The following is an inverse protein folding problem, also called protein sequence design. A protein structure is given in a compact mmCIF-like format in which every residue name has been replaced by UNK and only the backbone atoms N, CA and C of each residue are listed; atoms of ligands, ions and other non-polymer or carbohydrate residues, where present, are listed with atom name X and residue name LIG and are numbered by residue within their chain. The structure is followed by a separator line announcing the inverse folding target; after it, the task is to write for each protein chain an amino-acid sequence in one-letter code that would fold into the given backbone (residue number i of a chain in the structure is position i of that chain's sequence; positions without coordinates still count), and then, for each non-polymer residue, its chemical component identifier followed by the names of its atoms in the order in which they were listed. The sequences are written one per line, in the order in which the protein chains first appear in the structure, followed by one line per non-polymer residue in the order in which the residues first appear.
data_IF_862377157757
#
_entry.id   IF_862377157757
#
_cell.length_a   1.000
_cell.length_b   1.000
_cell.length_c   1.000
_cell.angle_alpha   90.00
_cell.angle_beta   90.00
_cell.angle_gamma   90.00
#
_symmetry.space_group_name_H-M   'P 1'
#
loop_
_entity.id
_entity.type
_entity.pdbx_description
1 polymer ?
#
# COMPACT_ATOMS: atom_id res chain seq x y z
N UNK A 1 13.46 -6.02 76.43
CA UNK A 1 12.55 -5.95 75.13
C UNK A 1 14.02 -5.12 74.59
N UNK A 2 14.99 -4.06 74.69
CA UNK A 2 16.45 -3.38 74.02
C UNK A 2 16.77 -4.74 73.37
N UNK A 3 17.96 -5.28 74.34
CA UNK A 3 18.79 -6.06 74.13
C UNK A 3 17.87 -7.46 72.92
N UNK A 4 16.86 -7.78 73.38
CA UNK A 4 16.25 -9.23 72.41
C UNK A 4 16.04 -8.32 70.64
N UNK A 5 15.60 -6.67 70.80
CA UNK A 5 15.38 -6.36 69.48
C UNK A 5 17.39 -6.18 68.45
N UNK A 6 18.07 -5.91 69.72
CA UNK A 6 19.39 -5.97 68.65
C UNK A 6 20.20 -6.89 68.35
N UNK A 7 19.95 -7.92 69.04
CA UNK A 7 20.59 -9.56 68.88
C UNK A 7 19.72 -9.72 67.22
N UNK A 8 18.50 -9.71 67.49
CA UNK A 8 17.63 -10.32 66.26
C UNK A 8 18.48 -9.52 64.87
N UNK A 9 18.37 -8.18 65.08
CA UNK A 9 19.09 -7.34 64.28
C UNK A 9 20.32 -7.86 63.81
N UNK A 10 20.97 -8.38 64.43
CA UNK A 10 22.21 -9.12 64.73
C UNK A 10 22.69 -10.43 63.62
N UNK A 11 21.33 -11.10 64.20
CA UNK A 11 21.08 -12.42 63.61
C UNK A 11 20.17 -12.51 62.28
N UNK A 12 19.83 -11.21 61.94
CA UNK A 12 19.32 -10.90 60.05
C UNK A 12 20.11 -10.96 59.33
N UNK A 13 21.21 -9.90 60.11
CA UNK A 13 22.41 -9.70 59.14
C UNK A 13 23.26 -10.74 58.57
N UNK A 14 23.48 -11.31 59.72
CA UNK A 14 24.42 -12.95 59.85
C UNK A 14 23.87 -13.47 58.28
N UNK A 15 22.31 -13.53 58.85
CA UNK A 15 21.04 -14.77 57.99
C UNK A 15 21.58 -14.21 56.39
N UNK A 16 21.44 -13.04 55.93
CA UNK A 16 21.33 -12.39 54.72
C UNK A 16 22.73 -12.73 54.43
N UNK A 17 24.29 -12.18 55.25
CA UNK A 17 25.60 -12.11 54.46
C UNK A 17 26.14 -13.77 54.26
N UNK A 18 25.22 -14.84 55.33
CA UNK A 18 25.32 -16.31 54.87
C UNK A 18 24.78 -16.76 54.01
N UNK A 19 23.69 -16.17 53.70
CA UNK A 19 22.71 -16.41 52.46
C UNK A 19 22.95 -15.78 50.93
N UNK A 20 24.07 -14.70 50.83
CA UNK A 20 24.94 -14.13 49.90
C UNK A 20 25.79 -14.72 49.38
N UNK A 21 26.81 -15.08 50.51
CA UNK A 21 27.81 -16.01 50.60
C UNK A 21 27.33 -17.17 49.77
N UNK A 22 26.73 -18.03 50.52
CA UNK A 22 26.65 -19.06 50.21
C UNK A 22 25.74 -18.99 48.30
N UNK A 23 25.07 -18.53 48.13
CA UNK A 23 24.61 -18.37 46.49
C UNK A 23 25.85 -17.79 45.55
N UNK A 24 26.45 -16.97 46.15
CA UNK A 24 28.02 -16.92 45.58
C UNK A 24 29.11 -17.47 45.03
N UNK A 25 29.13 -18.64 46.16
CA UNK A 25 30.06 -20.38 46.22
C UNK A 25 29.29 -21.09 45.27
N UNK A 26 28.09 -21.41 45.00
CA UNK A 26 27.57 -21.79 44.00
C UNK A 26 27.79 -21.45 42.68
N UNK A 27 27.13 -20.19 42.67
CA UNK A 27 27.45 -19.23 41.34
C UNK A 27 28.99 -19.88 40.86
N UNK A 28 30.24 -19.57 41.33
CA UNK A 28 31.36 -19.26 41.69
C UNK A 28 31.62 -20.83 40.99
N UNK A 29 31.63 -21.81 41.42
CA UNK A 29 31.63 -22.99 41.30
C UNK A 29 31.16 -23.37 39.59
N UNK A 30 30.04 -23.05 39.49
CA UNK A 30 29.02 -22.95 38.18
C UNK A 30 29.72 -22.23 36.91
N UNK A 31 29.91 -21.35 37.22
CA UNK A 31 31.23 -20.11 36.48
C UNK A 31 32.51 -21.12 36.08
N UNK A 32 33.02 -21.54 37.40
CA UNK A 32 34.28 -22.32 37.40
C UNK A 32 34.23 -23.35 36.43
N UNK A 33 33.37 -24.08 36.67
CA UNK A 33 33.31 -25.50 35.97
C UNK A 33 32.73 -24.98 34.09
N UNK A 34 32.23 -23.96 33.90
CA UNK A 34 31.99 -23.36 32.79
C UNK A 34 33.52 -22.98 32.51
N UNK A 35 34.65 -22.38 32.77
CA UNK A 35 35.10 -22.14 32.24
C UNK A 35 36.41 -22.97 32.41
N UNK A 36 36.27 -24.26 32.65
CA UNK A 36 36.97 -25.50 32.40
C UNK A 36 36.36 -25.91 31.47
N UNK A 37 34.88 -26.53 31.29
CA UNK A 37 34.51 -26.74 29.93
C UNK A 37 35.15 -26.19 28.46
N UNK A 38 35.43 -24.29 29.16
CA UNK A 38 36.19 -24.35 27.77
C UNK A 38 37.11 -24.22 27.38
N UNK A 39 37.90 -24.71 28.52
CA UNK A 39 39.39 -24.77 28.63
C UNK A 39 39.66 -25.99 27.85
N UNK A 40 38.93 -27.43 27.94
CA UNK A 40 38.86 -28.97 27.96
C UNK A 40 38.43 -29.08 26.62
N UNK A 41 37.21 -28.26 26.01
CA UNK A 41 36.45 -28.22 24.72
C UNK A 41 36.88 -27.41 23.47
N UNK A 42 37.43 -26.24 24.00
CA UNK A 42 38.14 -25.01 22.90
C UNK A 42 36.65 -24.40 22.45
N UNK A 43 35.12 -24.76 22.43
CA UNK A 43 34.64 -23.60 22.85
C UNK A 43 32.80 -24.69 22.70
N UNK A 44 32.30 -23.85 23.50
CA UNK A 44 30.87 -24.11 23.67
C UNK A 44 29.89 -24.65 22.76
N UNK A 45 29.29 -25.80 22.95
CA UNK A 45 28.61 -26.43 22.07
C UNK A 45 26.80 -25.63 22.10
N UNK A 46 26.87 -24.83 20.51
CA UNK A 46 25.29 -24.72 20.56
C UNK A 46 24.41 -25.16 19.30
N UNK A 47 23.66 -25.70 19.47
CA UNK A 47 22.49 -26.11 18.90
C UNK A 47 21.18 -25.02 18.39
N UNK A 48 20.52 -25.46 17.23
CA UNK A 48 19.46 -24.53 17.10
C UNK A 48 18.18 -25.73 16.73
N UNK A 49 16.89 -25.74 17.91
CA UNK A 49 16.29 -27.54 17.27
C UNK A 49 15.26 -26.49 16.09
N UNK A 50 14.45 -27.82 15.84
CA UNK A 50 13.45 -27.48 14.83
C UNK A 50 12.41 -26.44 15.00
N UNK A 51 12.26 -26.17 16.07
CA UNK A 51 11.18 -25.20 16.84
C UNK A 51 11.77 -23.95 16.73
N UNK A 52 13.20 -23.69 16.48
CA UNK A 52 13.67 -22.25 16.63
C UNK A 52 14.27 -22.21 17.88
N UNK A 53 14.39 -22.89 19.11
CA UNK A 53 14.81 -22.82 20.03
C UNK A 53 16.56 -23.48 20.06
N UNK A 54 17.52 -22.08 20.75
CA UNK A 54 18.51 -22.12 20.21
C UNK A 54 19.20 -22.46 21.86
N UNK A 55 19.79 -23.37 21.95
CA UNK A 55 20.21 -24.14 23.10
C UNK A 55 22.21 -23.89 23.27
N UNK A 56 22.72 -24.10 24.22
CA UNK A 56 24.18 -23.33 24.47
C UNK A 56 24.11 -24.45 25.51
N UNK A 57 25.08 -25.70 25.34
CA UNK A 57 25.60 -26.77 26.85
C UNK A 57 23.92 -27.39 27.73
N UNK A 58 23.22 -27.84 26.91
CA UNK A 58 22.22 -27.78 27.28
C UNK A 58 20.79 -27.36 27.69
N UNK A 59 21.20 -25.45 28.44
CA UNK A 59 20.53 -24.63 28.90
C UNK A 59 19.92 -23.90 27.15
N UNK A 60 18.40 -23.51 27.35
CA UNK A 60 17.88 -22.39 26.48
C UNK A 60 18.33 -21.04 26.86
N UNK A 61 19.12 -20.50 25.65
CA UNK A 61 19.51 -19.15 26.01
C UNK A 61 18.35 -17.88 24.67
N UNK A 62 17.54 -18.87 23.79
CA UNK A 62 17.15 -18.13 22.99
C UNK A 62 16.09 -18.71 22.12
N UNK A 63 15.25 -18.16 21.15
CA UNK A 63 14.83 -18.46 20.20
C UNK A 63 14.51 -17.42 18.74
N UNK A 64 14.91 -18.57 17.52
CA UNK A 64 15.18 -17.83 16.05
C UNK A 64 13.75 -18.14 15.27
N UNK A 65 12.93 -17.02 15.04
CA UNK A 65 11.94 -17.15 14.10
C UNK A 65 12.14 -15.94 12.74
N UNK A 66 12.42 -17.08 11.59
CA UNK A 66 12.85 -17.03 10.52
C UNK A 66 14.45 -16.14 10.52
N UNK A 67 14.73 -14.84 10.70
CA UNK A 67 16.17 -14.47 10.82
C UNK A 67 16.01 -13.38 11.90
N UNK A 68 15.17 -13.88 12.70
CA UNK A 68 15.20 -13.13 14.48
C UNK A 68 15.58 -13.79 15.46
N UNK A 69 16.59 -13.16 15.62
CA UNK A 69 16.72 -14.25 17.07
C UNK A 69 16.45 -13.24 18.16
N UNK A 70 16.06 -13.58 19.10
CA UNK A 70 15.82 -12.97 20.48
C UNK A 70 16.08 -13.74 21.79
N UNK A 71 17.53 -13.46 22.54
CA UNK A 71 17.83 -13.70 23.64
C UNK A 71 17.00 -13.87 24.43
N UNK A 72 16.85 -14.77 25.27
CA UNK A 72 15.61 -15.67 26.36
C UNK A 72 16.38 -14.34 27.99
N UNK A 73 15.67 -14.28 28.57
CA UNK A 73 15.93 -13.89 30.04
C UNK A 73 16.36 -14.78 31.09
N UNK A 74 17.98 -15.47 31.00
CA UNK A 74 18.36 -16.34 32.11
C UNK A 74 19.60 -16.22 33.18
N UNK A 75 19.56 -16.28 34.00
CA UNK A 75 20.83 -16.01 35.01
C UNK A 75 21.64 -15.30 35.40
N UNK A 76 22.86 -15.20 35.53
CA UNK A 76 24.20 -14.47 36.16
C UNK A 76 24.59 -13.67 35.04
N UNK A 77 24.82 -12.64 35.19
CA UNK A 77 25.09 -11.98 34.36
C UNK A 77 26.64 -12.21 33.19
N UNK A 78 27.48 -13.21 34.31
CA UNK A 78 28.87 -13.35 33.38
C UNK A 78 28.68 -14.62 32.65
N UNK A 79 27.46 -15.43 33.27
CA UNK A 79 27.27 -16.65 32.35
C UNK A 79 26.53 -16.73 30.87
N UNK A 80 25.34 -15.38 31.44
CA UNK A 80 25.12 -15.16 30.12
C UNK A 80 25.71 -14.64 28.88
N UNK A 81 26.78 -13.28 29.22
CA UNK A 81 27.39 -13.23 28.42
C UNK A 81 28.22 -14.03 27.45
N UNK A 82 28.67 -15.13 28.38
CA UNK A 82 29.19 -16.09 27.70
C UNK A 82 28.25 -17.37 27.04
N UNK A 83 27.15 -17.58 27.00
CA UNK A 83 25.89 -18.32 26.39
C UNK A 83 25.52 -17.66 24.92
N UNK A 84 25.14 -16.06 25.76
CA UNK A 84 25.28 -15.34 24.45
C UNK A 84 26.28 -15.45 23.09
N UNK A 85 27.16 -15.07 23.79
CA UNK A 85 28.36 -15.26 22.78
C UNK A 85 28.36 -16.50 21.75
N UNK A 86 28.20 -17.55 22.61
CA UNK A 86 28.31 -18.59 21.51
C UNK A 86 26.94 -18.68 20.82
N UNK A 87 26.07 -19.07 21.32
CA UNK A 87 24.46 -18.44 20.53
C UNK A 87 24.59 -17.62 19.66
N UNK A 88 24.92 -16.39 19.51
CA UNK A 88 25.11 -15.77 18.53
C UNK A 88 26.22 -16.41 17.95
N UNK A 89 27.54 -17.32 17.91
CA UNK A 89 28.16 -17.68 16.67
C UNK A 89 27.74 -19.12 16.44
N UNK A 90 26.75 -19.27 16.92
CA UNK A 90 25.93 -20.66 16.44
C UNK A 90 24.69 -20.00 14.99
N UNK A 91 24.26 -19.31 15.55
CA UNK A 91 22.85 -18.28 15.33
C UNK A 91 23.81 -17.36 13.94
N UNK A 92 24.44 -16.90 13.74
CA UNK A 92 25.30 -16.21 12.38
C UNK A 92 25.82 -17.60 11.24
N UNK A 93 25.76 -18.51 11.73
CA UNK A 93 26.41 -19.76 11.24
C UNK A 93 24.98 -20.63 10.37
N UNK A 94 23.71 -20.61 11.13
CA UNK A 94 22.90 -21.09 10.82
C UNK A 94 22.12 -19.70 9.57
N UNK A 95 21.72 -18.55 10.17
CA UNK A 95 21.07 -17.59 9.48
C UNK A 95 21.99 -18.12 7.67
N UNK A 96 23.28 -18.14 8.41
CA UNK A 96 23.64 -18.18 6.61
C UNK A 96 23.38 -19.40 5.80
N UNK A 97 23.08 -20.69 6.52
CA UNK A 97 22.46 -21.56 5.88
C UNK A 97 21.18 -20.83 4.82
N UNK A 98 20.76 -20.82 6.28
CA UNK A 98 18.41 -20.32 5.76
C UNK A 98 18.85 -18.93 4.76
N UNK A 99 20.10 -18.33 4.94
CA UNK A 99 19.85 -17.71 3.27
C UNK A 99 20.21 -17.97 2.46
N UNK A 100 21.13 -19.30 2.30
CA UNK A 100 21.15 -19.85 1.30
C UNK A 100 20.51 -20.42 0.48
N UNK A 101 19.75 -21.30 1.26
CA UNK A 101 18.28 -22.14 1.07
C UNK A 101 17.01 -20.79 0.62
N UNK A 102 16.88 -19.90 1.36
CA UNK A 102 15.93 -18.67 0.55
C UNK A 102 15.94 -18.37 -1.01
N UNK A 103 17.48 -18.00 -0.64
CA UNK A 103 18.21 -17.61 -2.21
C UNK A 103 17.65 -18.43 -3.18
N UNK A 104 17.06 -19.95 -2.97
CA UNK A 104 17.53 -20.84 -4.23
C UNK A 104 15.64 -21.21 -3.96
N UNK A 105 15.00 -20.87 -3.15
CA UNK A 105 13.58 -21.14 -3.11
C UNK A 105 12.81 -20.78 -4.47
N UNK A 106 12.26 -21.53 -5.27
CA UNK A 106 11.03 -21.21 -6.25
C UNK A 106 9.79 -19.88 -5.55
N UNK A 107 9.52 -19.04 -6.63
CA UNK A 107 8.72 -18.12 -6.42
C UNK A 107 7.13 -18.08 -5.20
N UNK A 108 6.89 -19.48 -5.71
CA UNK A 108 6.07 -20.27 -4.85
C UNK A 108 5.89 -20.28 -3.68
N UNK A 109 7.02 -20.38 -2.99
CA UNK A 109 7.53 -20.61 -1.77
C UNK A 109 7.60 -18.98 -0.92
N UNK A 110 7.05 -18.02 -1.47
CA UNK A 110 6.69 -17.09 -0.98
C UNK A 110 5.40 -16.16 -1.33
N UNK A 111 4.87 -15.79 0.15
CA UNK A 111 3.64 -14.86 -0.13
C UNK A 111 3.84 -13.90 0.23
N UNK A 112 3.32 -12.69 -0.45
CA UNK A 112 3.01 -11.46 -0.60
C UNK A 112 1.85 -10.97 0.40
N UNK A 113 1.51 -10.08 1.77
CA UNK A 113 0.43 -9.81 1.99
C UNK A 113 0.67 -8.89 3.06
N UNK A 114 -0.44 -7.79 2.73
CA UNK A 114 -0.07 -6.48 3.16
C UNK A 114 1.00 -6.04 3.40
N UNK A 115 2.23 -5.87 2.12
CA UNK A 115 3.11 -5.04 1.96
C UNK A 115 4.51 -6.08 2.92
N UNK A 116 3.95 -7.30 3.42
CA UNK A 116 4.98 -7.89 3.57
C UNK A 116 5.48 -9.37 2.90
N UNK A 117 6.49 -10.01 3.04
CA UNK A 117 7.02 -11.03 2.48
C UNK A 117 7.45 -12.07 3.14
N UNK A 118 6.54 -13.42 2.98
CA UNK A 118 6.65 -14.47 4.12
C UNK A 118 7.01 -15.42 3.56
N UNK A 119 8.09 -16.38 4.10
CA UNK A 119 8.66 -17.35 3.85
C UNK A 119 8.46 -18.24 5.35
N UNK A 120 7.95 -19.77 4.85
CA UNK A 120 7.41 -20.75 5.99
C UNK A 120 7.40 -20.25 7.39
N UNK A 121 6.07 -19.85 6.90
CA UNK A 121 5.56 -18.85 8.13
C UNK A 121 6.39 -17.49 8.59
N UNK A 122 7.53 -17.46 8.46
CA UNK A 122 7.78 -16.17 8.75
C UNK A 122 7.91 -15.00 8.12
N UNK A 123 7.93 -13.66 8.51
CA UNK A 123 8.11 -12.40 7.99
C UNK A 123 9.88 -12.29 7.58
N UNK A 124 10.10 -12.58 6.75
CA UNK A 124 11.16 -12.32 6.19
C UNK A 124 11.64 -10.81 5.92
N UNK A 125 11.02 -9.82 5.15
CA UNK A 125 11.05 -8.86 4.52
C UNK A 125 9.72 -8.22 4.58
N UNK A 126 10.11 -6.37 4.74
CA UNK A 126 8.72 -5.53 4.77
C UNK A 126 8.91 -5.12 3.17
N UNK A 127 8.34 -4.51 2.48
CA UNK A 127 7.94 -4.29 1.43
C UNK A 127 8.75 -2.55 1.57
N UNK A 128 9.09 -1.30 1.09
CA UNK A 128 9.02 -0.25 0.87
C UNK A 128 8.91 0.47 -0.19
N UNK A 129 8.88 1.59 -0.10
CA UNK A 129 8.48 2.56 -1.62
C UNK A 129 9.97 2.75 -1.72
N UNK A 130 10.21 2.41 -3.27
CA UNK A 130 11.38 2.44 -4.60
C UNK A 130 11.71 3.71 -4.77
N UNK A 131 12.65 3.91 -6.15
CA UNK A 131 12.95 5.27 -6.61
C UNK A 131 12.11 5.58 -7.50
N UNK A 132 11.07 4.31 -7.75
CA UNK A 132 9.92 4.40 -9.16
C UNK A 132 9.07 3.74 -8.77
N UNK A 133 7.66 4.14 -8.79
CA UNK A 133 6.48 4.20 -8.05
C UNK A 133 6.10 2.29 -8.61
N UNK A 134 6.24 1.71 -9.81
CA UNK A 134 6.43 0.18 -9.67
C UNK A 134 7.57 -0.40 -9.51
N UNK A 135 8.51 -0.12 -8.81
CA UNK A 135 9.29 -0.75 -8.61
C UNK A 135 9.79 -0.32 -7.28
N UNK A 136 8.90 -0.71 -6.20
CA UNK A 136 9.47 -0.77 -5.08
C UNK A 136 10.34 -1.94 -4.23
N UNK A 137 10.81 -1.29 -3.31
CA UNK A 137 12.00 -2.32 -2.70
C UNK A 137 11.72 -3.25 -1.26
N UNK A 138 12.83 -3.89 -1.29
CA UNK A 138 12.29 -4.62 0.52
C UNK A 138 13.12 -4.43 1.67
N UNK A 139 12.81 -4.97 2.27
CA UNK A 139 13.72 -4.51 3.47
C UNK A 139 13.64 -5.60 4.67
N UNK A 140 14.58 -6.18 4.94
CA UNK A 140 15.38 -7.64 5.33
C UNK A 140 14.91 -7.77 6.69
N UNK A 141 13.84 -8.14 6.90
CA UNK A 141 13.62 -8.64 8.27
C UNK A 141 14.88 -9.29 9.15
N UNK A 142 15.90 -9.01 9.81
CA UNK A 142 16.73 -10.05 10.56
C UNK A 142 17.60 -9.47 11.78
N UNK A 143 17.97 -10.05 12.14
CA UNK A 143 19.25 -9.20 13.69
C UNK A 143 20.62 -9.05 12.86
N UNK A 144 21.16 -8.45 13.75
CA UNK A 144 22.90 -8.25 13.33
C UNK A 144 23.50 -9.74 13.05
N UNK A 145 23.23 -10.63 13.55
CA UNK A 145 24.08 -12.12 13.54
C UNK A 145 24.05 -12.12 11.69
N UNK A 146 23.19 -11.78 10.82
CA UNK A 146 22.98 -12.01 9.62
C UNK A 146 24.25 -11.01 8.65
N UNK A 147 24.89 -12.11 8.03
CA UNK A 147 26.03 -11.18 7.45
C UNK A 147 25.49 -10.26 6.24
N UNK A 148 25.98 -8.94 6.17
CA UNK A 148 25.80 -8.20 4.80
C UNK A 148 25.62 -8.45 3.37
N UNK A 149 26.52 -9.90 3.23
CA UNK A 149 26.60 -10.62 2.06
C UNK A 149 25.29 -11.22 2.36
N UNK A 150 25.10 -12.07 3.35
CA UNK A 150 23.64 -12.56 2.99
C UNK A 150 22.48 -11.80 2.95
N UNK A 151 22.10 -10.48 4.04
CA UNK A 151 21.42 -9.67 3.65
C UNK A 151 20.76 -9.30 1.85
N UNK A 152 22.03 -8.88 1.89
CA UNK A 152 22.06 -8.27 0.16
C UNK A 152 21.78 -9.53 -0.87
N UNK A 153 21.91 -10.59 -0.72
CA UNK A 153 22.15 -12.62 -1.29
C UNK A 153 20.08 -11.99 -1.06
N UNK A 154 19.58 -12.08 -0.36
CA UNK A 154 17.97 -12.35 0.39
C UNK A 154 17.46 -10.93 -0.67
N UNK A 155 17.72 -9.79 -0.27
CA UNK A 155 17.15 -8.70 -0.64
C UNK A 155 16.88 -8.84 -2.14
N UNK A 156 18.12 -8.61 -3.55
CA UNK A 156 17.90 -8.98 -4.29
C UNK A 156 17.03 -10.11 -4.67
N UNK A 157 17.15 -11.32 -4.55
CA UNK A 157 15.69 -12.68 -4.49
C UNK A 157 14.49 -12.02 -4.34
N UNK A 158 14.62 -11.21 -3.24
CA UNK A 158 13.12 -11.30 -3.02
C UNK A 158 12.63 -9.96 -3.49
N UNK A 159 13.52 -9.10 -4.25
CA UNK A 159 13.24 -8.17 -4.99
C UNK A 159 12.69 -8.67 -6.02
N UNK A 160 13.50 -9.42 -6.62
CA UNK A 160 13.27 -10.59 -7.88
C UNK A 160 11.70 -11.07 -8.10
N UNK A 161 11.07 -11.74 -6.80
CA UNK A 161 9.97 -12.22 -6.32
C UNK A 161 8.83 -11.14 -6.81
N UNK A 162 9.62 -9.87 -5.92
CA UNK A 162 8.32 -8.70 -5.70
C UNK A 162 7.93 -8.62 -7.24
N UNK A 163 9.22 -8.35 -8.07
CA UNK A 163 8.95 -7.27 -9.41
C UNK A 163 8.09 -8.73 -10.39
N UNK A 164 8.52 -9.84 -10.22
CA UNK A 164 7.95 -10.78 -10.83
C UNK A 164 6.01 -11.02 -10.62
N UNK A 165 5.78 -11.01 -9.40
CA UNK A 165 4.46 -10.76 -8.93
C UNK A 165 4.15 -9.53 -9.28
N UNK A 166 4.29 -8.30 -9.31
CA UNK A 166 3.82 -7.18 -9.64
C UNK A 166 4.01 -6.86 -11.18
N UNK A 167 4.69 -7.96 -11.85
CA UNK A 167 4.51 -7.69 -13.26
C UNK A 167 3.35 -8.92 -14.06
N UNK A 168 3.11 -9.97 -13.33
CA UNK A 168 2.40 -10.96 -12.98
C UNK A 168 0.38 -10.48 -13.26
N UNK A 169 0.42 -9.43 -12.23
CA UNK A 169 -0.93 -9.21 -11.74
C UNK A 169 -1.05 -7.52 -12.53
N UNK A 170 -0.17 -6.69 -13.22
CA UNK A 170 0.14 -5.65 -13.49
C UNK A 170 0.73 -5.00 -15.02
N UNK A 171 0.81 -6.43 -15.92
CA UNK A 171 1.43 -7.00 -17.18
C UNK A 171 1.24 -5.79 -18.01
N UNK A 172 0.16 -5.32 -18.07
CA UNK A 172 -0.41 -4.24 -19.10
C UNK A 172 -0.19 -2.94 -18.96
N UNK A 173 0.35 -2.61 -17.24
CA UNK A 173 1.01 -0.80 -16.88
C UNK A 173 2.29 -1.15 -16.83
N UNK A 174 2.98 -2.42 -16.81
CA UNK A 174 4.17 -2.74 -16.95
C UNK A 174 4.89 -2.23 -18.72
N UNK A 175 4.01 -2.88 -19.38
CA UNK A 175 4.18 -2.97 -21.07
C UNK A 175 3.29 -1.77 -21.44
N UNK A 176 3.15 -0.96 -20.81
CA UNK A 176 2.29 0.29 -21.12
C UNK A 176 3.75 1.65 -20.53
N UNK A 177 4.25 1.07 -19.20
CA UNK A 177 5.42 1.96 -18.99
C UNK A 177 6.78 1.83 -19.93
N UNK A 178 6.94 0.56 -20.30
CA UNK A 178 7.94 0.29 -21.33
C UNK A 178 7.33 1.59 -22.75
N UNK A 179 6.23 1.10 -22.74
CA UNK A 179 6.46 1.39 -24.48
C UNK A 179 6.18 3.11 -24.42
N UNK A 180 5.82 3.87 -22.97
CA UNK A 180 5.84 5.29 -22.95
C UNK A 180 7.27 5.67 -23.26
N UNK A 181 8.52 4.90 -23.44
CA UNK A 181 9.69 5.34 -22.96
C UNK A 181 10.43 4.64 -24.37
N UNK A 182 9.57 3.96 -24.95
CA UNK A 182 9.62 3.48 -26.90
C UNK A 182 9.36 4.46 -28.12
N UNK A 183 10.33 4.56 -28.79
CA UNK A 183 9.37 4.98 -30.48
C UNK A 183 8.24 3.81 -30.66
N UNK A 184 7.77 3.17 -30.50
CA UNK A 184 6.75 2.31 -30.73
C UNK A 184 5.37 2.92 -30.42
N UNK A 185 5.68 4.61 -29.80
CA UNK A 185 4.25 5.49 -29.36
C UNK A 185 4.75 6.78 -29.89
N UNK A 186 3.76 7.65 -30.57
CA UNK A 186 4.12 8.88 -30.86
C UNK A 186 4.24 9.63 -29.70
N UNK A 187 4.75 10.92 -30.28
CA UNK A 187 4.79 11.83 -28.96
C UNK A 187 3.42 12.11 -28.07
N UNK A 188 2.44 11.89 -28.44
CA UNK A 188 1.12 12.69 -28.35
C UNK A 188 0.65 11.02 -27.55
N UNK A 189 0.85 10.07 -27.84
CA UNK A 189 0.27 8.74 -27.31
C UNK A 189 1.40 8.33 -26.14
N UNK A 190 2.55 8.65 -26.39
CA UNK A 190 3.54 8.73 -24.66
C UNK A 190 3.03 9.51 -23.92
N UNK A 191 2.18 10.67 -24.30
CA UNK A 191 2.03 11.62 -22.88
C UNK A 191 0.75 10.74 -22.25
N UNK A 192 -0.06 10.14 -23.20
CA UNK A 192 -1.29 9.32 -22.37
C UNK A 192 -0.78 8.76 -21.80
N UNK A 193 0.57 7.57 -22.39
CA UNK A 193 0.90 6.18 -21.63
C UNK A 193 1.51 6.69 -20.12
N UNK A 194 2.01 7.61 -20.25
CA UNK A 194 3.07 8.56 -19.09
C UNK A 194 1.75 8.51 -17.43
N UNK A 195 0.91 9.80 -18.39
CA UNK A 195 0.05 10.10 -17.66
C UNK A 195 -0.66 8.72 -16.70
N UNK A 196 -1.00 7.83 -17.46
CA UNK A 196 -2.38 6.67 -16.87
C UNK A 196 -1.09 5.98 -15.94
N UNK A 197 0.61 5.82 -16.41
CA UNK A 197 1.51 4.91 -15.66
C UNK A 197 1.32 5.66 -14.42
N UNK A 198 1.50 7.00 -14.07
CA UNK A 198 1.37 7.90 -12.84
C UNK A 198 0.26 7.70 -12.11
N UNK A 199 -0.61 7.47 -12.53
CA UNK A 199 -1.99 7.61 -12.31
C UNK A 199 -2.80 6.18 -12.11
N UNK A 200 -1.70 5.05 -11.90
CA UNK A 200 -2.09 3.60 -11.66
C UNK A 200 -3.17 3.04 -12.43
N UNK A 201 -3.16 3.36 -14.27
CA UNK A 201 -4.19 2.83 -15.00
C UNK A 201 -5.32 3.57 -15.01
N UNK A 202 -5.74 4.65 -14.03
CA UNK A 202 -6.48 5.25 -14.30
C UNK A 202 -7.08 6.68 -14.71
N UNK A 203 -7.15 7.69 -15.23
CA UNK A 203 -7.27 8.60 -15.44
C UNK A 203 -8.31 9.60 -15.65
N UNK A 204 -8.82 10.67 -15.88
CA UNK A 204 -10.02 11.38 -15.75
C UNK A 204 -9.93 12.25 -17.11
N UNK A 205 -10.68 11.99 -18.25
CA UNK A 205 -10.64 12.01 -19.59
C UNK A 205 -10.63 13.90 -19.54
N UNK A 206 -11.29 14.53 -18.74
CA UNK A 206 -11.44 15.84 -19.19
C UNK A 206 -9.87 16.94 -18.41
N UNK A 207 -9.03 15.43 -17.81
CA UNK A 207 -7.44 15.91 -17.61
C UNK A 207 -6.35 15.78 -18.14
N UNK A 208 -6.67 14.77 -19.17
CA UNK A 208 -6.28 14.54 -20.26
C UNK A 208 -6.83 15.05 -22.03
N UNK A 209 -8.10 15.87 -21.91
CA UNK A 209 -8.51 15.91 -22.68
C UNK A 209 -7.48 17.11 -24.10
N UNK A 210 -6.46 17.52 -23.68
CA UNK A 210 -5.20 18.42 -24.79
C UNK A 210 -4.92 17.18 -25.28
N UNK A 211 -4.66 16.44 -25.03
CA UNK A 211 -3.82 14.86 -25.37
C UNK A 211 -4.32 14.34 -26.23
N UNK A 212 -5.49 13.86 -25.76
CA UNK A 212 -6.54 13.38 -26.55
C UNK A 212 -7.13 13.82 -27.83
N UNK A 213 -6.97 15.18 -27.96
CA UNK A 213 -7.31 15.78 -28.75
C UNK A 213 -5.89 15.56 -30.12
N UNK A 214 -4.70 15.41 -29.71
CA UNK A 214 -3.55 15.23 -30.33
C UNK A 214 -3.49 13.67 -31.14
N UNK A 215 -4.64 13.21 -30.36
CA UNK A 215 -4.00 11.45 -30.98
C UNK A 215 -4.88 11.49 -32.41
N UNK A 216 -3.91 10.88 -33.10
CA UNK A 216 -4.88 10.45 -34.52
C UNK A 216 -5.59 9.18 -34.31
N UNK A 217 -5.96 8.49 -36.16
CA UNK A 217 -6.48 7.49 -35.73
C UNK A 217 -5.48 6.46 -35.74
N UNK A 218 -4.45 6.37 -36.09
CA UNK A 218 -3.31 5.88 -35.61
C UNK A 218 -2.67 5.32 -34.20
N UNK A 219 -2.73 6.51 -33.78
CA UNK A 219 -2.77 6.47 -32.45
C UNK A 219 -3.60 6.11 -31.34
N UNK A 220 -5.02 6.27 -31.44
CA UNK A 220 -5.74 5.42 -31.29
C UNK A 220 -5.42 4.10 -30.90
N UNK A 221 -5.47 4.24 -32.01
CA UNK A 221 -4.98 1.67 -32.54
C UNK A 221 -3.99 2.23 -31.80
N UNK A 222 -3.04 2.92 -31.74
CA UNK A 222 -1.62 2.07 -31.03
C UNK A 222 -2.01 1.77 -28.95
N UNK A 223 -2.47 2.92 -29.09
CA UNK A 223 -2.84 3.16 -27.29
C UNK A 223 -4.02 1.72 -26.85
N UNK A 224 -4.71 1.47 -27.81
CA UNK A 224 -6.00 0.58 -27.69
C UNK A 224 -4.63 -0.78 -27.73
N UNK A 225 -3.81 -1.44 -28.49
CA UNK A 225 -3.05 -2.19 -28.66
C UNK A 225 -2.34 -2.87 -27.28
N UNK A 226 -2.18 -1.78 -26.39
CA UNK A 226 -1.71 -2.02 -25.39
C UNK A 226 -2.71 -1.81 -23.90
N UNK A 227 -4.21 -2.13 -24.71
CA UNK A 227 -5.61 -2.67 -23.71
C UNK A 227 -5.82 -1.17 -23.17
N UNK A 228 -5.69 -0.23 -23.61
CA UNK A 228 -5.74 0.97 -22.82
C UNK A 228 -7.57 1.86 -23.67
N UNK A 229 -8.45 1.49 -22.44
CA UNK A 229 -9.85 2.47 -23.47
C UNK A 229 -10.18 3.90 -23.19
N UNK A 230 -10.35 4.65 -24.59
CA UNK A 230 -10.40 5.55 -24.04
C UNK A 230 -11.84 6.65 -24.02
N UNK A 231 -12.06 6.02 -22.67
CA UNK A 231 -13.56 6.70 -22.55
C UNK A 231 -14.35 7.80 -22.63
N UNK A 232 -15.16 8.33 -22.30
CA UNK A 232 -15.85 9.94 -21.97
C UNK A 232 -15.28 10.69 -20.57
N UNK A 233 -15.46 9.74 -19.68
CA UNK A 233 -15.10 9.97 -18.55
C UNK A 233 -14.02 9.47 -18.02
N UNK A 234 -13.55 8.94 -18.35
CA UNK A 234 -12.24 7.89 -17.95
C UNK A 234 -11.56 7.40 -19.27
N UNK A 235 -9.62 7.49 -18.95
CA UNK A 235 -9.23 6.61 -20.15
C UNK A 235 -8.95 5.78 -19.03
N UNK A 236 -8.78 4.23 -19.63
CA UNK A 236 -8.01 2.92 -18.61
C UNK A 236 -7.57 1.77 -19.07
N UNK A 237 -7.23 1.21 -17.67
CA UNK A 237 -6.88 -0.03 -18.41
C UNK A 237 -7.49 -1.01 -17.40
N UNK A 238 -8.82 -1.56 -18.43
CA UNK A 238 -9.66 -2.92 -18.19
C UNK A 238 -9.09 -4.01 -17.27
N UNK A 239 -7.75 -4.26 -17.54
CA UNK A 239 -7.45 -5.58 -16.88
C UNK A 239 -6.81 -5.33 -16.04
N UNK A 240 -7.00 -3.90 -15.48
CA UNK A 240 -6.30 -3.76 -14.06
C UNK A 240 -7.75 -3.34 -13.08
N UNK A 241 -8.98 -3.93 -13.32
CA UNK A 241 -9.90 -4.03 -12.69
C UNK A 241 -10.13 -5.32 -12.00
N UNK A 242 -9.02 -6.40 -12.24
CA UNK A 242 -9.39 -7.56 -11.91
C UNK A 242 -9.15 -7.41 -10.26
N UNK A 243 -9.30 -8.60 -9.98
CA UNK A 243 -9.04 -8.72 -8.03
C UNK A 243 -7.50 -9.02 -7.77
N UNK A 244 -6.72 -9.74 -8.60
CA UNK A 244 -5.60 -9.96 -8.40
C UNK A 244 -4.12 -8.53 -8.56
N UNK A 245 -5.05 -7.61 -9.51
CA UNK A 245 -4.51 -6.41 -9.81
C UNK A 245 -4.83 -5.23 -9.32
N UNK A 246 -6.41 -5.55 -8.70
CA UNK A 246 -6.76 -4.62 -7.80
C UNK A 246 -5.86 -4.53 -6.62
N UNK A 247 -5.23 -5.95 -5.92
CA UNK A 247 -4.43 -6.36 -4.99
C UNK A 247 -2.95 -5.38 -5.13
N UNK A 248 -2.48 -5.43 -6.11
CA UNK A 248 -1.36 -5.13 -6.54
C UNK A 248 -1.22 -3.59 -6.45
N UNK A 249 -2.41 -2.86 -7.06
CA UNK A 249 -2.36 -1.40 -6.83
C UNK A 249 -2.46 -1.16 -5.58
N UNK A 250 -3.20 -1.60 -4.61
CA UNK A 250 -4.03 -1.16 -3.63
C UNK A 250 -1.94 -1.24 -2.48
N UNK A 251 -1.20 -2.24 -2.97
CA UNK A 251 0.01 -2.13 -2.29
C UNK A 251 0.74 -0.67 -2.75
N UNK A 252 0.87 -0.85 -3.83
CA UNK A 252 1.61 0.37 -4.53
C UNK A 252 1.06 1.47 -4.13
N UNK A 253 -0.17 1.99 -3.99
CA UNK A 253 -0.88 2.88 -2.97
C UNK A 253 -0.80 2.94 -2.07
N UNK A 254 -0.82 2.87 -1.16
CA UNK A 254 -0.12 2.28 0.20
C UNK A 254 1.26 2.51 0.47
N UNK A 255 1.88 2.34 -0.39
CA UNK A 255 3.47 2.60 -0.18
C UNK A 255 3.49 3.76 -0.79
N UNK A 256 2.76 4.30 -1.94
CA UNK A 256 2.86 5.92 -2.33
C UNK A 256 2.50 6.89 -1.43
N UNK A 257 1.54 6.85 -1.06
CA UNK A 257 0.80 7.66 0.02
C UNK A 257 0.87 7.73 1.41
N UNK A 258 1.56 6.67 1.88
CA UNK A 258 2.45 6.47 2.95
C UNK A 258 1.30 6.08 4.15
N UNK A 259 -0.11 5.09 3.77
CA UNK A 259 -1.24 4.58 3.93
C UNK A 259 -1.43 3.21 4.25
N UNK A 260 -2.10 2.42 5.13
CA UNK A 260 -2.69 1.26 4.70
C UNK A 260 -3.54 0.67 3.24
N UNK A 261 -3.10 -0.60 3.49
CA UNK A 261 -3.76 -0.83 2.18
C UNK A 261 -5.33 -0.95 2.54
N UNK A 262 -5.93 -0.28 1.58
CA UNK A 262 -7.21 -0.30 1.26
C UNK A 262 -7.93 -1.30 0.14
N UNK A 263 -8.99 -1.73 0.22
CA UNK A 263 -9.08 -2.67 -1.04
C UNK A 263 -10.83 -2.95 -1.20
N UNK A 264 -11.71 -2.73 -1.96
CA UNK A 264 -12.72 -3.25 -2.01
C UNK A 264 -12.71 -4.50 -1.74
N UNK A 265 -13.72 -5.16 -1.52
CA UNK A 265 -14.29 -6.36 -1.48
C UNK A 265 -14.38 -6.95 -3.10
N UNK A 266 -13.46 -8.11 -3.44
CA UNK A 266 -14.00 -8.87 -4.76
C UNK A 266 -14.81 -8.37 -5.29
N UNK A 267 -14.76 -7.82 -6.98
CA UNK A 267 -16.14 -7.92 -7.63
C UNK A 267 -17.24 -6.88 -7.09
N UNK A 268 -17.02 -6.43 -6.25
CA UNK A 268 -17.69 -5.29 -5.97
C UNK A 268 -18.15 -3.68 -7.00
N UNK A 269 -19.20 -3.35 -7.60
CA UNK A 269 -19.14 -2.54 -8.78
C UNK A 269 -19.37 -0.96 -7.97
N UNK A 270 -20.01 -1.08 -6.86
CA UNK A 270 -20.39 0.34 -5.81
C UNK A 270 -20.01 0.15 -4.83
N UNK A 271 -19.68 1.23 -4.59
CA UNK A 271 -19.09 1.45 -2.85
C UNK A 271 -19.93 2.81 -2.37
N UNK A 272 -20.35 2.39 -1.07
CA UNK A 272 -21.52 3.70 -0.53
C UNK A 272 -20.13 4.32 0.63
N UNK A 273 -20.72 5.92 0.90
CA UNK A 273 -19.69 6.50 1.64
C UNK A 273 -18.63 6.12 3.09
N UNK A 274 -19.58 5.50 4.00
CA UNK A 274 -19.02 4.91 5.00
C UNK A 274 -18.05 3.46 4.33
N UNK A 275 -17.60 2.99 3.75
CA UNK A 275 -16.96 2.05 2.45
C UNK A 275 -15.87 2.88 2.14
N UNK A 276 -15.68 4.34 1.70
CA UNK A 276 -15.08 5.06 0.64
C UNK A 276 -13.60 5.45 1.49
N UNK A 277 -12.49 5.30 0.68
CA UNK A 277 -11.47 5.90 1.38
C UNK A 277 -11.15 7.22 1.53
N UNK A 278 -10.69 7.67 2.40
CA UNK A 278 -10.57 9.89 2.56
C UNK A 278 -9.71 9.77 1.03
N UNK A 279 -8.70 9.35 1.46
CA UNK A 279 -7.94 9.39 -0.35
C UNK A 279 -8.50 8.88 -1.38
N UNK A 280 -8.59 9.84 -2.40
CA UNK A 280 -9.03 9.59 -3.56
C UNK A 280 -8.38 9.35 -4.77
N UNK A 281 -6.78 8.97 -4.48
CA UNK A 281 -6.05 8.31 -5.38
C UNK A 281 -6.21 6.53 -5.13
N UNK A 282 -6.68 5.86 -3.79
CA UNK A 282 -6.99 4.57 -3.34
C UNK A 282 -8.04 3.67 -4.74
N UNK A 283 -8.98 4.89 -4.68
CA UNK A 283 -10.44 4.62 -5.37
C UNK A 283 -9.74 4.78 -7.01
N UNK A 284 -9.22 5.62 -7.16
CA UNK A 284 -8.75 5.71 -8.62
C UNK A 284 -7.65 4.67 -9.20
N UNK A 285 -6.78 4.32 -8.19
CA UNK A 285 -5.99 3.20 -8.85
C UNK A 285 -6.59 2.10 -8.59
N UNK A 286 -7.67 1.83 -7.60
CA UNK A 286 -8.31 0.65 -8.01
C UNK A 286 -9.71 0.37 -8.71
N UNK A 287 -9.49 1.89 -9.69
CA UNK A 287 -10.75 1.31 -10.80
C UNK A 287 -11.93 1.77 -10.37
N UNK A 288 -12.45 3.06 -9.42
CA UNK A 288 -13.04 3.56 -9.00
C UNK A 288 -13.52 5.24 -9.19
N UNK A 289 -14.61 5.44 -9.63
CA UNK A 289 -14.74 6.95 -9.61
C UNK A 289 -15.86 7.43 -8.72
N UNK A 290 -15.42 8.11 -7.62
CA UNK A 290 -16.23 9.03 -6.81
C UNK A 290 -17.12 9.72 -7.43
N UNK A 291 -18.44 9.60 -7.00
CA UNK A 291 -19.71 9.93 -7.57
C UNK A 291 -20.54 11.08 -6.36
N UNK A 292 -20.20 11.75 -5.84
CA UNK A 292 -20.89 12.73 -4.59
C UNK A 292 -20.14 11.20 -3.26
N UNK A 293 -21.29 10.74 -2.78
CA UNK A 293 -21.08 9.58 -1.60
C UNK A 293 -20.96 8.43 -2.20
N UNK A 294 -20.82 8.00 -3.45
CA UNK A 294 -21.20 6.84 -3.84
C UNK A 294 -19.59 6.70 -4.46
N UNK A 295 -19.29 5.40 -4.81
CA UNK A 295 -17.54 5.31 -5.87
C UNK A 295 -18.03 3.93 -6.66
N UNK A 296 -18.44 4.45 -8.17
CA UNK A 296 -18.56 3.74 -9.09
C UNK A 296 -17.56 2.71 -9.65
N UNK A 297 -17.31 1.74 -10.26
CA UNK A 297 -16.31 0.99 -11.03
C UNK A 297 -16.20 1.91 -12.66
N UNK A 298 -15.02 2.17 -12.77
CA UNK A 298 -15.07 2.60 -13.85
C UNK A 298 -15.18 2.29 -15.73
N UNK A 299 -15.54 0.83 -15.65
CA UNK A 299 -15.81 0.19 -16.73
C UNK A 299 -17.80 0.42 -16.72
N UNK A 300 -17.87 0.61 -15.41
CA UNK A 300 -19.85 0.67 -15.21
C UNK A 300 -20.15 1.80 -15.53
N UNK A 301 -19.71 2.72 -15.29
CA UNK A 301 -19.46 4.32 -15.09
C UNK A 301 -19.12 4.83 -17.25
N UNK A 302 -18.36 4.05 -17.23
CA UNK A 302 -18.35 4.19 -19.18
C UNK A 302 -19.79 3.50 -19.84
N UNK A 303 -20.07 2.39 -19.57
CA UNK A 303 -21.12 1.41 -19.75
C UNK A 303 -22.83 2.68 -19.92
N UNK A 304 -23.05 2.91 -18.41
CA UNK A 304 -23.80 3.33 -17.92
C UNK A 304 -24.15 4.48 -18.64
N UNK A 305 -22.90 5.67 -18.65
CA UNK A 305 -22.76 7.06 -19.37
C UNK A 305 -23.01 6.69 -21.18
N UNK A 306 -22.99 5.67 -21.47
CA UNK A 306 -23.07 5.28 -23.13
C UNK A 306 -24.33 5.24 -23.39
N UNK A 307 -25.16 4.20 -22.67
CA UNK A 307 -26.37 3.41 -23.10
C UNK A 307 -27.10 4.82 -22.92
N UNK A 308 -27.08 5.93 -21.54
CA UNK A 308 -27.81 7.00 -21.55
C UNK A 308 -27.62 7.97 -22.54
N UNK A 309 -26.28 8.44 -22.89
CA UNK A 309 -25.71 8.95 -24.23
C UNK A 309 -26.62 8.50 -25.54
N UNK A 310 -26.74 7.01 -25.55
CA UNK A 310 -27.69 6.78 -26.59
C UNK A 310 -29.31 7.10 -26.63
N UNK A 311 -29.62 6.80 -25.84
CA UNK A 311 -30.99 6.58 -25.41
C UNK A 311 -31.70 8.61 -25.29
N UNK A 312 -30.37 9.38 -25.08
CA UNK A 312 -30.77 10.97 -25.09
C UNK A 312 -30.57 11.41 -26.64
N UNK A 313 -30.46 10.44 -27.35
CA UNK A 313 -30.03 10.95 -29.14
C UNK A 313 -31.45 10.89 -29.82
N UNK A 314 -32.20 9.50 -29.08
CA UNK A 314 -33.92 9.32 -29.50
C UNK A 314 -34.75 10.72 -29.34
N UNK A 315 -34.56 10.60 -28.31
CA UNK A 315 -35.39 11.68 -26.99
C UNK A 315 -34.92 12.01 -26.23
N UNK A 316 -35.69 14.16 -26.41
CA UNK A 316 -34.86 15.02 -25.42
C UNK A 316 -34.84 14.20 -23.81
N UNK A 317 -35.86 13.51 -23.77
CA UNK A 317 -36.54 12.94 -22.08
C UNK A 317 -36.58 11.62 -22.46
N UNK A 318 -35.91 10.69 -21.34
CA UNK A 318 -36.59 9.22 -21.58
C UNK A 318 -36.74 8.51 -20.02
N UNK A 319 -37.28 7.27 -19.91
CA UNK A 319 -37.54 6.97 -18.89
C UNK A 319 -36.21 5.69 -18.66
N UNK A 320 -36.02 6.04 -16.98
CA UNK A 320 -34.71 5.27 -16.75
C UNK A 320 -34.98 4.45 -16.88
N UNK A 321 -34.42 3.49 -17.59
CA UNK A 321 -34.40 1.83 -18.00
C UNK A 321 -33.93 1.47 -16.55
N UNK A 322 -34.72 -0.02 -15.85
CA UNK A 322 -34.85 -0.59 -14.93
C UNK A 322 -33.09 -1.67 -14.56
N UNK A 323 -32.93 -1.74 -15.78
CA UNK A 323 -32.02 -3.21 -16.23
C UNK A 323 -30.45 -2.27 -15.74
N UNK A 324 -30.38 -0.84 -15.70
CA UNK A 324 -29.34 0.26 -15.74
C UNK A 324 -28.85 0.33 -14.30
N UNK A 325 -29.94 0.62 -13.28
CA UNK A 325 -30.20 0.52 -11.94
C UNK A 325 -29.46 -0.65 -11.61
N UNK A 326 -29.96 -1.80 -12.41
CA UNK A 326 -29.63 -3.23 -11.75
C UNK A 326 -28.47 -3.51 -11.81
N UNK A 327 -27.85 -3.05 -13.22
CA UNK A 327 -26.28 -3.30 -13.60
C UNK A 327 -25.57 -2.75 -12.40
N UNK A 328 -25.86 -1.87 -11.94
CA UNK A 328 -24.84 -1.22 -10.77
C UNK A 328 -25.09 -1.61 -9.70
N UNK A 329 -25.68 -2.59 -8.61
CA UNK A 329 -25.90 -2.66 -7.81
C UNK A 329 -26.37 -1.86 -7.05
N UNK A 330 -27.22 -0.83 -7.19
CA UNK A 330 -27.34 0.14 -6.55
C UNK A 330 -29.12 0.44 -6.48
N UNK A 331 -29.93 0.90 -5.39
CA UNK A 331 -30.62 1.03 -5.02
C UNK A 331 -31.18 2.36 -6.20
N UNK A 332 -32.64 2.56 -6.61
CA UNK A 332 -33.12 3.45 -7.32
C UNK A 332 -32.70 5.13 -6.86
N UNK A 333 -32.81 5.05 -5.88
CA UNK A 333 -32.87 6.74 -5.16
C UNK A 333 -31.05 7.04 -5.28
N UNK A 334 -30.44 5.70 -5.10
CA UNK A 334 -28.76 6.07 -4.98
C UNK A 334 -28.16 5.88 -6.42
N UNK A 335 -28.77 5.62 -7.54
CA UNK A 335 -28.97 5.96 -8.93
C UNK A 335 -28.77 7.27 -9.54
N UNK A 336 -30.18 7.57 -8.60
CA UNK A 336 -30.11 8.94 -9.17
C UNK A 336 -29.02 10.13 -8.63
N UNK A 337 -28.74 10.21 -7.79
CA UNK A 337 -27.15 10.41 -7.00
C UNK A 337 -26.18 10.58 -7.94
N UNK A 338 -26.27 9.23 -9.12
CA UNK A 338 -24.62 9.02 -10.15
C UNK A 338 -25.28 10.58 -10.88
N UNK A 339 -26.35 10.53 -11.87
CA UNK A 339 -26.82 10.99 -12.63
C UNK A 339 -26.26 12.54 -13.15
N UNK A 340 -25.54 13.38 -11.97
CA UNK A 340 -25.42 14.85 -12.20
C UNK A 340 -23.33 14.14 -12.44
N UNK A 341 -23.39 13.41 -12.10
CA UNK A 341 -21.79 12.74 -11.97
C UNK A 341 -21.74 12.35 -13.15
N UNK A 342 -22.54 11.73 -14.31
CA UNK A 342 -22.68 11.20 -15.92
C UNK A 342 -23.08 12.47 -16.52
N UNK A 343 -23.48 13.75 -16.10
CA UNK A 343 -23.66 14.68 -17.03
C UNK A 343 -25.41 14.50 -17.39
N UNK A 344 -26.64 13.52 -16.66
CA UNK A 344 -27.53 13.39 -16.67
C UNK A 344 -28.81 14.11 -15.24
N UNK A 345 -29.87 14.70 -15.43
CA UNK A 345 -30.53 14.83 -14.42
C UNK A 345 -31.82 14.55 -14.34
N UNK A 346 -32.49 13.96 -13.41
CA UNK A 346 -34.00 13.55 -12.90
C UNK A 346 -34.57 14.43 -13.84
N UNK A 347 -35.95 14.14 -14.15
CA UNK A 347 -37.05 14.99 -14.09
C UNK A 347 -38.41 14.77 -13.44
N UNK A 348 -38.86 16.02 -12.75
CA UNK A 348 -40.44 15.37 -11.78
C UNK A 348 -40.98 15.03 -12.92
N UNK A 349 -41.96 13.57 -12.70
CA UNK A 349 -42.78 13.29 -13.46
C UNK A 349 -44.05 14.25 -14.46
N UNK A 350 -43.59 14.20 -15.30
CA UNK A 350 -44.92 15.19 -16.15
C UNK A 350 -46.48 14.75 -15.61
N UNK A 351 -47.59 15.72 -15.46
CA UNK A 351 -48.79 15.19 -14.67
C UNK A 351 -49.18 14.04 -15.62
N UNK A 352 -49.56 13.59 -16.58
CA UNK A 352 -50.20 12.99 -17.05
C UNK A 352 -50.01 11.87 -18.01
N UNK A 353 -48.54 11.40 -18.38
CA UNK A 353 -48.39 10.13 -18.77
C UNK A 353 -47.45 9.33 -18.92
N UNK A 354 -47.10 9.53 -17.48
CA UNK A 354 -45.88 8.56 -16.58
C UNK A 354 -46.13 7.69 -16.10
N UNK A 355 -46.15 6.30 -16.38
CA UNK A 355 -46.44 4.96 -15.29
C UNK A 355 -45.93 4.97 -13.93
N UNK A 356 -46.72 4.99 -12.92
CA UNK A 356 -46.68 5.26 -11.42
C UNK A 356 -44.98 4.29 -10.90
N UNK A 357 -44.24 5.52 -11.22
CA UNK A 357 -42.22 4.96 -10.46
C UNK A 357 -41.59 5.40 -11.55
N UNK A 358 -42.02 5.22 -12.84
CA UNK A 358 -41.01 6.03 -14.30
C UNK A 358 -40.24 6.83 -13.70
N UNK A 359 -39.34 6.98 -13.70
CA UNK A 359 -38.10 8.64 -13.83
C UNK A 359 -37.47 8.62 -14.85
N UNK A 360 -37.93 10.16 -15.61
CA UNK A 360 -37.77 10.10 -16.53
C UNK A 360 -36.57 11.17 -16.30
N UNK A 361 -35.51 10.64 -17.12
CA UNK A 361 -33.91 11.62 -17.66
C UNK A 361 -33.92 11.96 -18.67
N UNK A 362 -33.11 13.30 -18.15
CA UNK A 362 -32.29 14.27 -19.67
C UNK A 362 -31.06 14.46 -19.33
N UNK A 363 -30.26 14.61 -20.44
CA UNK A 363 -29.15 14.91 -20.70
C UNK A 363 -28.69 16.20 -19.70
N UNK A 364 -28.29 16.77 -19.33
CA UNK A 364 -28.03 17.88 -18.71
C UNK A 364 -27.03 18.80 -19.65
N UNK A 365 -27.69 20.18 -19.98
CA UNK A 365 -27.15 21.58 -20.05
C UNK A 365 -25.59 21.62 -19.77
N UNK A 366 -24.28 21.51 -20.72
CA UNK A 366 -23.00 22.68 -19.93
C UNK A 366 -23.67 23.59 -19.45
N UNK A 367 -23.04 23.39 -18.08
CA UNK A 367 -23.10 24.65 -17.61
C UNK A 367 -21.91 25.32 -17.79
N UNK A 368 -22.40 26.62 -18.59
CA UNK A 368 -21.58 27.44 -19.55
C UNK A 368 -21.07 28.32 -18.15
N UNK A 369 -19.49 27.81 -18.13
CA UNK A 369 -18.56 29.01 -17.16
C UNK A 369 -19.26 30.04 -17.13
N UNK A 370 -19.45 30.94 -15.92
CA UNK A 370 -19.69 32.64 -16.60
C UNK A 370 -18.17 32.90 -16.98
N UNK A 371 -18.23 33.76 -18.03
CA UNK A 371 -17.52 34.15 -19.26
C UNK A 371 -16.47 34.95 -18.26
N UNK A 372 -14.97 35.27 -18.70
CA UNK A 372 -14.43 35.86 -17.69
C UNK A 372 -14.51 37.42 -17.54
N UNK A 373 -15.51 37.66 -18.13
CA UNK A 373 -16.04 39.24 -17.88
C UNK A 373 -17.13 39.44 -16.66
N UNK A 374 -17.65 38.29 -16.70
CA UNK A 374 -18.28 38.28 -15.34
C UNK A 374 -17.23 38.06 -13.92
N UNK A 375 -16.26 37.86 -13.94
CA UNK A 375 -15.18 37.71 -13.31
C UNK A 375 -14.56 38.92 -12.55
N UNK A 376 -14.38 40.12 -13.60
CA UNK A 376 -14.06 41.32 -13.19
C UNK A 376 -15.42 42.14 -12.77
N UNK A 377 -16.37 41.64 -13.12
CA UNK A 377 -17.41 43.08 -12.53
C UNK A 377 -17.76 42.54 -10.79
N UNK A 378 -17.52 41.15 -10.56
CA UNK A 378 -17.57 40.76 -8.98
C UNK A 378 -16.69 41.01 -8.03
N UNK A 379 -15.43 41.38 -8.95
CA UNK A 379 -14.06 41.47 -8.22
C UNK A 379 -14.27 43.19 -8.09
N UNK A 380 -14.71 43.83 -8.36
CA UNK A 380 -14.74 45.22 -8.31
C UNK A 380 -15.66 45.84 -7.17
N UNK A 381 -16.38 44.72 -6.62
CA UNK A 381 -17.24 45.06 -5.78
C UNK A 381 -17.00 44.47 -4.59
N UNK A 382 -15.65 45.18 -3.85
CA UNK A 382 -15.40 45.16 -2.08
C UNK A 382 -14.75 46.04 -2.06
N UNK A 383 -15.33 46.50 -0.31
CA UNK A 383 -15.15 47.73 0.03
C UNK A 383 -13.32 47.77 0.47
N UNK A 384 -13.10 49.10 -0.25
CA UNK A 384 -11.93 49.99 0.21
C UNK A 384 -11.14 49.94 1.48
N UNK A 385 -10.85 48.84 2.63
CA UNK A 385 -10.33 49.22 3.67
C UNK A 385 -9.90 47.89 4.46
N UNK A 386 -9.22 46.77 3.26
CA UNK A 386 -8.42 46.18 3.79
C UNK A 386 -7.36 46.76 4.03
N UNK A 387 -6.44 46.30 5.29
CA UNK A 387 -5.21 46.84 5.47
C UNK A 387 -3.79 46.52 4.73
N UNK A 388 -4.10 45.45 4.06
CA UNK A 388 -3.34 45.48 2.25
C UNK A 388 -3.74 46.24 1.45
N UNK A 389 -4.39 47.62 1.67
CA UNK A 389 -4.16 48.39 0.31
C UNK A 389 -3.39 49.24 0.08
N UNK A 390 -1.87 49.00 1.06
CA UNK A 390 -0.70 49.56 0.62
C UNK A 390 0.17 49.18 -0.05
N UNK A 391 -0.01 47.46 -0.07
CA UNK A 391 0.78 46.69 -0.82
C UNK A 391 1.13 46.89 -2.34
N UNK A 392 -0.48 47.89 -2.84
CA UNK A 392 -0.71 47.97 -4.38
C UNK A 392 0.92 48.84 -4.91
N UNK A 393 0.61 49.82 -4.01
CA UNK A 393 1.83 51.00 -4.55
C UNK A 393 3.13 50.25 -4.60
N UNK A 394 3.77 49.15 -4.39
CA UNK A 394 5.19 48.65 -4.33
C UNK A 394 5.45 48.48 -5.73
N UNK A 395 5.62 49.01 -6.62
CA UNK A 395 6.56 48.87 -7.75
C UNK A 395 7.56 47.79 -7.09
N UNK A 396 7.76 46.26 -7.47
CA UNK A 396 9.31 46.07 -7.40
C UNK A 396 9.78 46.19 -8.48
N UNK A 397 10.86 46.92 -8.48
CA UNK A 397 11.56 46.90 -10.01
C UNK A 397 12.09 45.56 -10.04
N UNK A 398 12.13 44.99 -11.38
CA UNK A 398 12.64 43.73 -11.91
C UNK A 398 14.38 44.79 -12.39
N UNK A 399 14.82 43.46 -11.32
CA UNK A 399 16.35 43.65 -12.19
C UNK A 399 17.27 42.12 -11.71
N UNK A 400 17.94 42.03 -12.42
CA UNK A 400 18.79 40.90 -12.92
C UNK A 400 18.01 39.41 -12.62
#
# INVERSE_FOLDING_TARGET
MHWQGVARAVEDRLSDALHERLTQKFVDRRTAALLKSLRERGELAAEIEPGGEVVVDGHSVGTLEGFVFTLGASGLETEHRLFAGAARRAVARHLDRLAAELVKEPDGAFTIIGGELVWRDAVVATIRPGPVRLRPTVAVTATDELTTKARLAIERRLEARLRAWLEDRLGPLFALEAASRSEALSAAARGIAYRLVEAFGMLDAAEAAGLVRQLDSADRKAVARFGVRLGVHHIFLPALLKPAAQEAGALLVALASGTAAWQPTAGRVALRGDELPADGMALAALGFRRIGRLALRVDMVERVAAQLRRLARGEAQFSLPAELVSATGLGRDEFMELLPGLGFRAMAPAADDVPAGAINIRRAKPRRRPSAAHRKERAQAGPSQSPFAVLARLKVAAGA
#
